data_IF_715344456779
#
_entry.id   IF_715344456779
#
_cell.length_a   1.000
_cell.length_b   1.000
_cell.length_c   1.000
_cell.angle_alpha   90.00
_cell.angle_beta   90.00
_cell.angle_gamma   90.00
#
_symmetry.space_group_name_H-M   'P 1'
#
loop_
_entity.id
_entity.type
_entity.pdbx_description
1 polymer ?
#
# COMPACT_ATOMS: atom_id res chain seq x y z
N UNK A 1 13.21 14.85 -36.53
CA UNK A 1 12.57 15.16 -35.37
C UNK A 1 11.67 14.18 -34.62
N UNK A 2 10.70 13.79 -35.66
CA UNK A 2 9.05 12.90 -35.33
C UNK A 2 9.60 12.01 -34.56
N UNK A 3 10.87 11.43 -35.33
CA UNK A 3 11.23 10.10 -34.43
C UNK A 3 11.44 10.19 -32.73
N UNK A 4 12.23 10.75 -32.54
CA UNK A 4 12.68 11.44 -31.08
C UNK A 4 10.73 10.91 -30.36
N UNK A 5 10.47 11.85 -30.69
CA UNK A 5 8.91 12.25 -29.86
C UNK A 5 8.18 11.32 -30.39
N UNK A 6 8.14 10.39 -31.08
CA UNK A 6 7.08 9.02 -31.04
C UNK A 6 8.06 8.25 -30.65
N UNK A 7 9.31 7.95 -30.42
CA UNK A 7 10.01 7.11 -29.05
C UNK A 7 9.70 7.77 -27.57
N UNK A 8 9.58 8.99 -27.63
CA UNK A 8 9.30 9.45 -25.94
C UNK A 8 7.96 9.08 -25.90
N UNK A 9 7.00 9.22 -26.61
CA UNK A 9 5.31 9.18 -26.31
C UNK A 9 4.92 7.05 -25.98
N UNK A 10 6.20 6.73 -26.75
CA UNK A 10 6.40 4.83 -26.38
C UNK A 10 6.79 4.84 -25.43
N UNK A 11 7.84 5.00 -24.97
CA UNK A 11 7.84 5.21 -23.32
C UNK A 11 7.44 5.03 -22.27
N UNK A 12 6.77 6.71 -22.84
CA UNK A 12 5.66 6.99 -21.05
C UNK A 12 4.92 6.11 -21.50
N UNK A 13 4.29 5.57 -22.60
CA UNK A 13 3.43 4.60 -22.99
C UNK A 13 3.44 3.00 -22.02
N UNK A 14 4.47 2.37 -22.50
CA UNK A 14 4.96 1.37 -22.10
C UNK A 14 5.24 1.35 -20.27
N UNK A 15 5.65 2.27 -20.07
CA UNK A 15 5.69 2.20 -18.15
C UNK A 15 4.55 2.48 -17.64
N UNK A 16 3.56 3.14 -18.28
CA UNK A 16 2.05 3.43 -17.84
C UNK A 16 1.43 2.11 -17.69
N UNK A 17 1.00 1.86 -19.22
CA UNK A 17 0.98 0.44 -18.92
C UNK A 17 1.51 -0.68 -18.07
N UNK A 18 3.20 -0.94 -18.82
CA UNK A 18 3.98 -2.02 -17.61
C UNK A 18 3.53 -1.65 -16.46
N UNK A 19 3.51 -0.77 -15.44
CA UNK A 19 3.09 -0.86 -14.19
C UNK A 19 1.59 -1.03 -13.41
N UNK A 20 0.63 -0.87 -14.61
CA UNK A 20 -0.41 -0.96 -14.16
C UNK A 20 -1.13 -2.10 -14.50
N UNK A 21 -0.55 -2.96 -15.39
CA UNK A 21 -0.29 -4.63 -15.94
C UNK A 21 0.12 -5.40 -14.31
N UNK A 22 1.35 -5.07 -14.13
CA UNK A 22 2.18 -5.24 -13.39
C UNK A 22 1.43 -5.46 -12.08
N UNK A 23 0.55 -4.36 -11.61
CA UNK A 23 -0.48 -4.87 -10.28
C UNK A 23 -1.32 -5.67 -10.50
N UNK A 24 -2.04 -5.73 -12.07
CA UNK A 24 -3.17 -6.77 -11.98
C UNK A 24 -2.23 -8.51 -11.84
N UNK A 25 -1.42 -8.33 -11.95
CA UNK A 25 -0.67 -9.52 -11.83
C UNK A 25 0.19 -9.99 -10.78
N UNK A 26 0.43 -9.20 -10.16
CA UNK A 26 0.42 -9.29 -8.56
C UNK A 26 -0.89 -9.85 -7.70
N UNK A 27 -2.05 -8.99 -8.13
CA UNK A 27 -3.33 -9.43 -7.18
C UNK A 27 -3.44 -11.21 -7.57
N UNK A 28 -3.16 -11.16 -9.19
CA UNK A 28 -3.43 -12.72 -9.39
C UNK A 28 -2.32 -13.79 -8.81
N UNK A 29 -0.70 -13.34 -8.50
CA UNK A 29 0.30 -14.31 -7.75
C UNK A 29 -0.29 -14.35 -6.47
N UNK A 30 -0.58 -14.00 -5.64
CA UNK A 30 -1.30 -13.35 -4.42
C UNK A 30 -2.33 -14.40 -4.00
N UNK A 31 -3.44 -14.48 -5.57
CA UNK A 31 -4.50 -15.76 -5.26
C UNK A 31 -3.49 -17.19 -5.20
N UNK A 32 -2.47 -17.00 -6.36
CA UNK A 32 -2.38 -18.64 -6.70
C UNK A 32 -1.32 -18.83 -5.29
N UNK A 33 -0.44 -17.93 -4.79
CA UNK A 33 0.51 -18.28 -3.74
C UNK A 33 -0.38 -18.73 -2.35
N UNK A 34 -1.40 -17.82 -2.40
CA UNK A 34 -2.71 -18.28 -1.27
C UNK A 34 -3.10 -19.81 -1.21
N UNK A 35 -2.98 -20.55 -2.13
CA UNK A 35 -3.90 -21.60 -2.20
C UNK A 35 -2.70 -22.88 -2.30
N UNK A 36 -1.21 -22.73 -1.56
CA UNK A 36 -0.28 -23.74 -0.93
C UNK A 36 -1.24 -23.57 0.52
N UNK A 37 -1.18 -25.13 0.97
CA UNK A 37 -1.97 -25.42 2.11
C UNK A 37 -0.69 -24.60 3.34
N UNK A 38 -1.52 -23.50 3.34
CA UNK A 38 -1.03 -22.81 4.35
C UNK A 38 -1.60 -22.96 5.98
N UNK A 39 -0.74 -24.16 6.23
CA UNK A 39 -0.70 -23.86 8.02
C UNK A 39 -0.99 -23.34 8.66
N UNK A 40 -1.52 -23.48 9.38
CA UNK A 40 -2.66 -22.28 10.18
C UNK A 40 -1.53 -21.24 10.81
N UNK A 41 -2.30 -20.43 9.73
CA UNK A 41 -1.91 -18.48 9.93
C UNK A 41 -3.01 -18.24 10.50
N UNK A 42 -3.14 -17.49 11.51
CA UNK A 42 -4.37 -16.72 12.11
C UNK A 42 -5.03 -16.35 11.33
N UNK A 43 -5.98 -16.58 11.00
CA UNK A 43 -6.67 -15.66 9.98
C UNK A 43 -7.56 -14.88 10.44
N UNK A 44 -7.17 -13.38 10.62
CA UNK A 44 -7.61 -12.09 11.34
C UNK A 44 -9.00 -12.32 11.00
N UNK A 45 -10.05 -12.18 11.90
CA UNK A 45 -11.29 -12.65 11.82
C UNK A 45 -11.49 -11.08 12.31
N UNK A 46 -11.98 -9.59 11.65
CA UNK A 46 -11.85 -8.50 12.07
C UNK A 46 -13.25 -8.19 12.75
N UNK A 47 -12.73 -8.62 14.19
CA UNK A 47 -14.02 -8.12 14.58
C UNK A 47 -15.10 -6.96 14.31
N UNK A 48 -16.54 -6.94 14.36
CA UNK A 48 -16.61 -5.89 13.34
C UNK A 48 -17.93 -4.74 14.52
N UNK A 49 -16.50 -4.67 15.84
CA UNK A 49 -16.47 -3.80 16.52
C UNK A 49 -15.48 -2.53 15.55
N UNK A 50 -16.25 -1.15 15.02
CA UNK A 50 -16.13 -0.29 14.29
C UNK A 50 -14.75 0.31 14.97
N UNK A 51 -14.09 -0.09 16.12
CA UNK A 51 -12.83 0.66 16.54
C UNK A 51 -11.38 -0.81 15.97
N UNK A 52 -11.71 -1.51 15.17
CA UNK A 52 -10.61 -2.10 15.01
C UNK A 52 -9.75 -1.44 13.54
N UNK A 53 -10.72 -0.47 12.72
CA UNK A 53 -10.60 -0.14 11.42
C UNK A 53 -10.61 1.67 12.27
N UNK A 54 -9.18 1.99 12.02
CA UNK A 54 -8.90 3.21 11.91
C UNK A 54 -8.34 4.17 10.86
N UNK A 55 -8.57 5.71 10.76
CA UNK A 55 -7.99 6.29 9.97
C UNK A 55 -6.44 6.75 10.31
N UNK A 56 -5.74 6.44 9.88
CA UNK A 56 -4.25 6.86 9.80
C UNK A 56 -3.97 8.46 9.59
N UNK A 57 -3.79 8.85 10.48
CA UNK A 57 -3.25 10.34 10.15
C UNK A 57 -1.44 10.80 10.54
N UNK A 58 -1.56 11.99 9.50
CA UNK A 58 0.33 12.08 9.62
C UNK A 58 0.72 12.81 10.74
N UNK A 59 1.45 12.91 11.68
CA UNK A 59 2.06 13.11 12.16
C UNK A 59 2.88 14.39 11.89
N UNK A 60 2.90 15.83 12.15
CA UNK A 60 3.60 16.78 12.22
C UNK A 60 4.91 16.90 12.00
N UNK A 61 5.35 16.13 13.31
CA UNK A 61 6.72 16.12 13.96
C UNK A 61 7.92 15.08 12.86
N UNK A 62 7.12 13.95 12.95
CA UNK A 62 8.16 12.99 11.88
C UNK A 62 7.42 12.43 11.29
N UNK A 63 6.61 13.40 10.15
CA UNK A 63 6.18 12.94 9.01
C UNK A 63 5.33 11.39 8.70
N UNK A 64 5.23 10.32 9.89
CA UNK A 64 5.03 9.16 9.71
C UNK A 64 3.46 8.76 10.21
N UNK A 65 2.33 8.31 9.76
CA UNK A 65 1.46 7.96 9.44
C UNK A 65 1.34 6.88 10.95
N UNK A 66 0.55 7.60 11.30
CA UNK A 66 -0.05 6.74 12.84
C UNK A 66 -1.54 6.90 13.57
N UNK A 67 -1.99 6.19 13.84
CA UNK A 67 -3.23 6.00 14.77
C UNK A 67 -3.56 7.08 15.90
N UNK A 68 -4.46 7.81 16.21
CA UNK A 68 -4.66 8.83 16.93
C UNK A 68 -4.83 8.37 17.93
N UNK A 69 -5.45 7.08 18.20
CA UNK A 69 -5.50 6.40 19.08
C UNK A 69 -3.90 5.45 19.72
N UNK A 70 -3.20 5.44 18.73
CA UNK A 70 -1.79 4.83 19.35
C UNK A 70 -0.66 6.01 20.24
N UNK A 71 -0.86 5.81 21.79
CA UNK A 71 0.01 7.11 22.09
C UNK A 71 0.77 7.27 22.09
N UNK A 72 2.03 8.16 22.33
CA UNK A 72 2.84 9.16 22.56
C UNK A 72 4.39 8.40 21.52
N UNK A 73 4.71 9.30 20.17
CA UNK A 73 6.13 8.27 19.87
C UNK A 73 6.89 8.55 20.41
N UNK A 74 7.21 8.82 21.26
CA UNK A 74 8.21 9.15 21.78
C UNK A 74 9.33 10.57 21.76
N UNK A 75 8.49 11.14 20.85
CA UNK A 75 9.31 12.39 20.47
C UNK A 75 8.60 13.43 21.56
N UNK A 76 9.73 14.92 21.62
CA UNK A 76 9.10 15.50 22.26
C UNK A 76 8.40 16.39 21.51
N UNK A 77 7.01 16.84 22.06
CA UNK A 77 6.29 17.93 21.48
C UNK A 77 5.01 17.12 20.32
N UNK A 78 5.10 14.83 20.39
CA UNK A 78 4.29 14.70 19.66
C UNK A 78 2.59 15.32 20.36
N UNK A 79 2.17 15.41 19.24
CA UNK A 79 0.26 15.58 19.96
C UNK A 79 -0.41 14.19 19.73
N UNK A 80 0.42 13.13 19.49
CA UNK A 80 -0.45 11.50 19.62
C UNK A 80 1.06 10.70 20.08
#
# INVERSE_FOLDING_TARGET
>A
MFAKILLTIVAVAIVWFGFKYLQRVTELRERRDARAPAGDKPRFEPVADGESVQDLEKCSICNTFRSPKLGPCGRVNCPY
#
